data_IF_190361463841
#
_entry.id   IF_190361463841
#
_cell.length_a   1.000
_cell.length_b   1.000
_cell.length_c   1.000
_cell.angle_alpha   90.00
_cell.angle_beta   90.00
_cell.angle_gamma   90.00
#
_symmetry.space_group_name_H-M   'P 1'
#
loop_
_entity.id
_entity.type
_entity.pdbx_description
1 polymer ?
#
# COMPACT_ATOMS: atom_id res chain seq x y z
N UNK A 1 -47.62 16.51 15.22
CA UNK A 1 -46.81 17.03 15.41
C UNK A 1 -45.52 17.17 14.32
N UNK A 2 -46.04 17.94 13.09
CA UNK A 2 -45.17 18.08 12.15
C UNK A 2 -43.73 19.25 12.40
N UNK A 3 -42.43 18.64 12.39
CA UNK A 3 -41.56 19.40 12.25
C UNK A 3 -40.11 18.74 11.09
N UNK A 4 -40.55 19.29 9.85
CA UNK A 4 -39.85 20.14 8.89
C UNK A 4 -38.47 18.59 8.96
N UNK A 5 -39.09 17.91 7.16
CA UNK A 5 -38.11 17.95 5.98
C UNK A 5 -37.56 19.34 5.76
N UNK A 6 -36.13 20.14 6.47
CA UNK A 6 -35.72 20.64 5.17
C UNK A 6 -33.51 20.33 5.88
N UNK A 7 -33.08 20.48 4.79
CA UNK A 7 -31.47 20.78 4.31
C UNK A 7 -30.77 18.52 4.41
N UNK A 8 -31.02 18.44 3.32
CA UNK A 8 -29.62 17.11 3.26
C UNK A 8 -30.02 17.33 1.62
N UNK A 9 -29.70 17.85 0.80
CA UNK A 9 -29.54 18.03 -0.35
C UNK A 9 -28.01 18.47 -0.75
N UNK A 10 -27.15 19.03 -0.49
CA UNK A 10 -26.21 19.94 -1.07
C UNK A 10 -24.76 18.74 -0.66
N UNK A 11 -24.76 18.30 0.20
CA UNK A 11 -23.62 17.26 0.80
C UNK A 11 -23.21 15.87 -0.72
N UNK A 12 -24.70 15.44 -1.33
CA UNK A 12 -24.60 14.11 -2.31
C UNK A 12 -23.87 14.79 -3.75
N UNK A 13 -23.39 16.26 -4.08
CA UNK A 13 -22.52 16.28 -5.03
C UNK A 13 -21.44 16.73 -4.92
N UNK A 14 -20.98 16.97 -3.58
CA UNK A 14 -19.40 17.34 -3.11
C UNK A 14 -18.89 16.30 -3.00
N UNK A 15 -19.42 14.93 -2.06
CA UNK A 15 -19.32 13.69 -1.85
C UNK A 15 -18.94 13.33 -3.28
N UNK A 16 -19.53 13.26 -4.01
CA UNK A 16 -19.42 12.55 -5.95
C UNK A 16 -18.38 12.69 -6.09
N UNK A 17 -17.71 13.99 -6.15
CA UNK A 17 -16.51 14.61 -6.95
C UNK A 17 -15.70 14.22 -6.01
N UNK A 18 -15.15 13.94 -5.08
CA UNK A 18 -14.39 13.33 -3.94
C UNK A 18 -14.18 12.27 -3.74
N UNK A 19 -15.17 10.98 -4.38
CA UNK A 19 -15.05 9.57 -4.92
C UNK A 19 -13.74 9.32 -5.59
N UNK A 20 -12.54 9.37 -5.53
CA UNK A 20 -11.52 9.64 -5.97
C UNK A 20 -11.36 8.05 -7.25
N UNK A 21 -11.86 7.59 -6.47
CA UNK A 21 -11.93 5.80 -7.04
C UNK A 21 -12.75 5.52 -8.08
N UNK A 22 -14.15 6.37 -8.07
CA UNK A 22 -15.04 6.31 -9.47
C UNK A 22 -14.52 6.89 -9.66
N UNK A 23 -13.99 8.02 -10.20
CA UNK A 23 -13.89 8.88 -11.24
C UNK A 23 -12.22 8.81 -11.49
N UNK A 24 -11.39 7.96 -10.96
CA UNK A 24 -9.90 7.97 -11.23
C UNK A 24 -9.58 7.94 -12.64
N UNK A 25 -10.14 7.46 -13.77
CA UNK A 25 -10.10 7.91 -15.01
C UNK A 25 -10.05 9.49 -15.23
N UNK A 26 -11.70 9.84 -14.81
CA UNK A 26 -11.54 11.24 -15.36
C UNK A 26 -10.40 12.47 -15.17
N UNK A 27 -10.08 12.03 -12.90
CA UNK A 27 -9.44 12.63 -12.83
C UNK A 27 -7.91 12.36 -13.06
N UNK A 28 -7.17 11.33 -13.75
CA UNK A 28 -6.11 10.83 -14.56
C UNK A 28 -5.64 11.33 -16.02
N UNK A 29 -7.30 11.55 -17.07
CA UNK A 29 -7.16 12.38 -17.72
C UNK A 29 -7.35 13.57 -17.53
N UNK A 30 -7.91 14.39 -16.66
CA UNK A 30 -7.95 16.01 -16.10
C UNK A 30 -6.37 16.14 -15.99
N UNK A 31 -6.06 15.31 -14.55
CA UNK A 31 -4.52 15.66 -14.66
C UNK A 31 -3.91 16.00 -15.00
N UNK A 32 -3.75 14.97 -16.10
CA UNK A 32 -2.41 14.71 -17.42
C UNK A 32 -3.03 15.92 -18.13
N UNK A 33 -3.76 16.57 -18.60
CA UNK A 33 -3.86 17.35 -19.64
C UNK A 33 -3.63 18.39 -19.06
N UNK A 34 -4.07 19.15 -18.34
CA UNK A 34 -3.36 20.07 -16.94
C UNK A 34 -2.03 20.17 -16.96
N UNK A 35 -1.50 19.15 -16.56
CA UNK A 35 -0.13 19.14 -16.46
C UNK A 35 0.65 19.23 -17.55
N UNK A 36 0.08 18.45 -18.78
CA UNK A 36 0.88 19.38 -20.04
C UNK A 36 0.16 20.22 -20.66
N UNK A 37 -0.34 21.37 -20.50
CA UNK A 37 -0.81 22.68 -20.42
C UNK A 37 0.59 23.41 -19.86
N UNK A 38 0.13 23.17 -18.53
CA UNK A 38 1.20 23.68 -17.69
C UNK A 38 2.45 23.45 -17.75
N UNK A 39 2.87 22.62 -18.58
CA UNK A 39 4.59 22.09 -18.18
C UNK A 39 4.97 22.47 -19.66
N UNK A 40 4.18 22.55 -21.09
CA UNK A 40 4.79 23.03 -22.45
C UNK A 40 4.46 24.82 -22.23
N UNK A 41 3.48 25.61 -21.60
CA UNK A 41 3.36 26.74 -21.22
C UNK A 41 5.05 27.28 -20.20
N UNK A 42 5.16 26.51 -19.01
CA UNK A 42 6.15 26.85 -18.31
C UNK A 42 7.62 26.30 -19.19
N UNK A 43 7.54 25.08 -19.77
CA UNK A 43 8.73 24.88 -20.46
C UNK A 43 8.76 26.21 -21.70
N UNK A 44 7.93 26.39 -22.48
CA UNK A 44 8.15 27.68 -23.43
C UNK A 44 8.48 28.66 -22.73
N UNK A 45 7.95 29.40 -22.05
CA UNK A 45 9.00 30.81 -21.27
C UNK A 45 10.14 30.37 -20.75
N UNK A 46 10.59 29.24 -20.38
CA UNK A 46 11.79 28.91 -19.47
C UNK A 46 12.97 29.03 -20.90
N UNK A 47 12.21 28.24 -21.55
CA UNK A 47 13.41 28.06 -22.79
C UNK A 47 13.21 29.88 -23.75
N UNK A 48 12.49 30.84 -23.65
CA UNK A 48 12.45 31.59 -24.81
C UNK A 48 12.85 32.45 -23.37
N UNK A 49 12.66 32.81 -22.84
CA UNK A 49 13.34 33.93 -21.69
C UNK A 49 14.69 33.64 -21.38
N UNK A 50 14.83 32.44 -20.38
CA UNK A 50 15.99 31.91 -19.68
C UNK A 50 17.17 31.93 -20.81
N UNK A 51 17.06 31.11 -21.79
CA UNK A 51 17.53 30.32 -22.70
C UNK A 51 17.90 31.53 -23.61
N UNK A 52 17.25 32.77 -23.79
CA UNK A 52 17.91 34.02 -24.66
C UNK A 52 18.92 35.03 -23.44
N UNK A 53 17.97 34.78 -22.59
CA UNK A 53 19.20 35.86 -21.43
C UNK A 53 20.68 34.65 -21.23
N UNK A 54 20.57 33.64 -20.99
CA UNK A 54 21.86 32.81 -20.86
C UNK A 54 22.85 32.87 -22.22
N UNK A 55 22.36 33.14 -23.53
CA UNK A 55 22.86 33.00 -24.87
C UNK A 55 23.70 34.59 -24.45
N UNK A 56 22.90 35.72 -24.55
CA UNK A 56 23.18 37.08 -24.11
C UNK A 56 24.57 37.04 -23.74
N UNK A 57 24.39 36.72 -22.12
CA UNK A 57 25.44 37.06 -21.05
C UNK A 57 26.40 35.83 -21.24
N UNK A 58 26.31 34.65 -21.37
CA UNK A 58 27.38 33.18 -21.30
C UNK A 58 28.09 33.31 -22.64
N UNK A 59 27.46 33.92 -23.49
CA UNK A 59 27.69 32.94 -25.01
C UNK A 59 27.69 31.67 -25.40
N UNK A 60 26.49 31.14 -24.45
CA UNK A 60 26.40 29.45 -24.45
C UNK A 60 25.97 29.31 -25.72
N UNK A 61 26.23 28.22 -26.31
CA UNK A 61 25.11 27.51 -27.58
C UNK A 61 23.74 27.08 -27.03
N UNK A 62 22.84 27.36 -27.61
CA UNK A 62 21.40 26.69 -26.94
C UNK A 62 21.63 24.93 -27.05
N UNK A 63 22.15 24.62 -27.89
CA UNK A 63 21.87 22.81 -28.32
C UNK A 63 22.49 22.40 -26.63
N UNK A 64 23.82 23.17 -26.34
CA UNK A 64 24.62 22.87 -25.24
C UNK A 64 23.54 23.07 -23.75
N UNK A 65 23.00 24.17 -24.07
CA UNK A 65 21.99 24.09 -22.48
C UNK A 65 21.51 23.50 -22.69
N UNK A 66 20.60 23.05 -23.47
CA UNK A 66 19.30 21.76 -23.84
C UNK A 66 19.57 20.51 -23.51
N UNK A 67 21.25 20.38 -23.57
CA UNK A 67 21.69 18.68 -23.26
C UNK A 67 22.03 18.73 -21.96
N UNK A 68 22.68 19.97 -21.42
CA UNK A 68 22.89 19.87 -19.66
C UNK A 68 21.52 20.00 -18.96
N UNK A 69 20.67 20.75 -19.38
CA UNK A 69 19.30 20.70 -18.66
C UNK A 69 18.69 19.44 -18.64
N UNK A 70 18.84 18.72 -19.76
CA UNK A 70 18.10 17.13 -20.18
C UNK A 70 19.07 15.99 -19.05
N UNK A 71 20.23 15.92 -19.11
CA UNK A 71 20.93 15.64 -18.06
C UNK A 71 20.43 15.82 -16.32
N UNK A 72 20.82 17.18 -16.26
CA UNK A 72 20.13 17.55 -15.26
C UNK A 72 18.78 17.05 -14.41
N UNK A 73 17.54 17.01 -15.55
CA UNK A 73 16.80 16.31 -14.96
C UNK A 73 16.91 14.37 -14.92
N UNK A 74 17.33 14.37 -15.54
CA UNK A 74 17.59 12.31 -15.58
C UNK A 74 18.42 12.34 -13.97
N UNK A 75 19.27 13.14 -14.58
CA UNK A 75 20.17 13.04 -12.59
C UNK A 75 19.47 13.45 -11.70
N UNK A 76 18.21 14.70 -11.60
CA UNK A 76 17.49 14.71 -10.58
C UNK A 76 16.26 13.53 -10.58
N UNK A 77 15.68 12.76 -11.12
CA UNK A 77 15.05 11.80 -11.50
C UNK A 77 15.80 10.35 -11.05
N UNK A 78 17.16 9.87 -11.26
CA UNK A 78 17.47 8.81 -10.66
C UNK A 78 18.22 9.32 -9.20
N UNK A 79 18.29 10.46 -8.87
CA UNK A 79 18.65 11.09 -8.01
C UNK A 79 17.44 10.88 -6.48
N UNK A 80 16.17 11.03 -7.11
CA UNK A 80 15.03 11.39 -6.11
C UNK A 80 14.65 9.62 -6.19
N UNK A 81 15.23 8.26 -6.99
CA UNK A 81 14.48 7.14 -6.86
C UNK A 81 15.72 6.69 -5.75
N UNK A 82 17.06 7.61 -5.57
CA UNK A 82 18.24 6.75 -5.13
C UNK A 82 18.29 7.57 -3.94
N UNK A 83 17.68 8.69 -3.57
CA UNK A 83 17.10 9.39 -2.01
C UNK A 83 16.01 8.79 -1.77
N UNK A 84 15.31 8.48 -2.46
CA UNK A 84 14.14 7.65 -1.69
C UNK A 84 14.51 6.40 -0.69
N UNK A 85 15.47 5.58 -1.82
CA UNK A 85 16.41 4.09 -1.40
C UNK A 85 17.47 4.50 0.05
N UNK A 86 18.19 5.86 0.05
CA UNK A 86 18.89 6.77 0.79
C UNK A 86 17.97 7.08 2.01
N UNK A 87 16.98 7.40 2.01
CA UNK A 87 16.34 7.69 3.05
C UNK A 87 16.17 6.86 3.97
N UNK A 88 15.79 5.23 3.51
CA UNK A 88 15.27 4.02 3.84
C UNK A 88 16.89 3.75 4.73
N UNK A 89 18.11 3.76 3.77
CA UNK A 89 19.55 3.56 4.00
C UNK A 89 19.47 4.26 5.94
N UNK A 90 19.74 5.96 5.31
CA UNK A 90 20.05 6.46 6.31
C UNK A 90 19.06 6.26 7.66
N UNK A 91 17.72 5.87 7.46
CA UNK A 91 17.62 5.12 8.54
C UNK A 91 17.83 4.40 9.95
N UNK A 92 18.58 3.37 9.05
CA UNK A 92 19.48 2.19 9.50
C UNK A 92 20.36 2.79 10.40
N UNK A 93 21.12 3.81 9.63
CA UNK A 93 22.11 4.44 10.61
C UNK A 93 22.21 6.09 11.33
N UNK A 94 20.96 6.09 10.87
CA UNK A 94 20.76 7.68 12.16
C UNK A 94 19.17 7.42 12.58
N UNK A 95 19.19 6.56 13.97
CA UNK A 95 17.99 6.36 14.89
C UNK A 95 16.77 7.58 15.28
N UNK A 96 17.47 8.89 14.69
CA UNK A 96 16.79 10.11 15.42
C UNK A 96 15.39 10.19 14.27
N UNK A 97 15.38 9.63 13.19
CA UNK A 97 14.66 10.40 12.32
C UNK A 97 13.73 9.42 11.75
N UNK A 98 12.88 8.71 12.60
CA UNK A 98 11.58 7.79 12.25
C UNK A 98 11.49 7.50 14.12
N UNK A 99 9.63 7.85 13.96
CA UNK A 99 9.09 6.81 14.72
C UNK A 99 9.00 5.83 14.20
N UNK A 100 9.54 4.52 14.37
CA UNK A 100 8.96 3.41 13.56
C UNK A 100 7.70 3.20 12.96
N UNK A 101 7.78 2.91 11.90
CA UNK A 101 6.52 2.46 11.82
C UNK A 101 6.79 1.13 12.24
N UNK A 102 6.21 0.98 13.42
CA UNK A 102 5.61 -0.42 13.91
C UNK A 102 4.80 -0.10 14.14
N UNK A 103 4.19 -1.14 13.43
CA UNK A 103 2.32 -1.56 13.26
C UNK A 103 2.30 -1.54 14.49
N UNK A 104 1.08 -0.39 14.82
CA UNK A 104 0.42 -0.52 16.12
C UNK A 104 -0.20 -1.96 16.66
N UNK A 105 1.09 -2.96 16.62
CA UNK A 105 0.80 -4.32 17.37
C UNK A 105 0.39 -3.98 19.06
N UNK A 106 -0.31 -3.52 19.47
CA UNK A 106 -0.92 -3.41 20.88
C UNK A 106 -0.53 -5.01 21.01
N UNK A 107 0.23 -5.24 22.00
CA UNK A 107 1.32 -6.43 22.71
C UNK A 107 -0.66 -6.90 23.21
N UNK A 108 -0.93 -8.54 22.68
CA UNK A 108 -1.97 -8.80 23.31
C UNK A 108 -2.26 -9.09 24.87
N UNK A 109 -3.05 -8.05 25.73
CA UNK A 109 -3.07 -7.98 27.02
C UNK A 109 -3.96 -9.16 27.51
N UNK A 110 -4.41 -9.98 26.75
CA UNK A 110 -4.98 -11.22 27.04
C UNK A 110 -5.03 -12.34 26.24
N UNK A 111 -5.01 -13.70 25.99
CA UNK A 111 -4.91 -14.83 25.26
C UNK A 111 -6.34 -14.93 24.52
N UNK A 112 -6.67 -14.12 23.80
CA UNK A 112 -7.54 -14.09 22.76
C UNK A 112 -7.99 -15.37 21.99
N UNK A 113 -9.31 -15.52 22.10
CA UNK A 113 -9.73 -17.52 21.76
C UNK A 113 -9.76 -17.82 20.52
N UNK A 114 -9.47 -16.39 19.87
CA UNK A 114 -9.64 -16.67 18.08
C UNK A 114 -8.23 -16.36 17.66
N UNK A 115 -7.92 -17.57 16.76
CA UNK A 115 -6.63 -16.98 15.89
C UNK A 115 -6.87 -16.60 14.59
N UNK A 116 -6.67 -15.21 13.67
CA UNK A 116 -7.00 -15.66 12.51
C UNK A 116 -5.48 -15.12 11.61
N UNK A 117 -5.03 -16.37 10.69
CA UNK A 117 -4.17 -16.77 9.95
C UNK A 117 -4.51 -16.08 8.39
N UNK A 118 -3.46 -15.78 7.85
CA UNK A 118 -3.60 -15.88 6.43
C UNK A 118 -2.49 -17.24 5.73
N UNK A 119 -3.21 -18.15 4.96
CA UNK A 119 -2.21 -19.08 4.15
C UNK A 119 -1.62 -18.96 2.70
N UNK A 120 -0.40 -19.29 2.76
CA UNK A 120 0.39 -19.09 1.98
C UNK A 120 0.16 -20.12 0.62
N UNK A 121 0.35 -19.86 -0.29
CA UNK A 121 0.55 -21.37 -1.38
C UNK A 121 1.38 -21.88 -1.59
N UNK A 122 1.98 -23.09 -0.02
CA UNK A 122 2.53 -23.96 -0.14
C UNK A 122 2.64 -24.64 0.96
N UNK A 123 3.29 -25.62 1.08
CA UNK A 123 2.87 -26.90 2.42
C UNK A 123 3.58 -26.32 3.74
N UNK A 124 4.89 -25.59 3.81
CA UNK A 124 5.23 -24.98 4.79
C UNK A 124 4.82 -23.69 4.92
N UNK A 125 3.57 -23.79 5.43
CA UNK A 125 2.91 -22.50 5.73
C UNK A 125 2.91 -21.83 7.03
N UNK A 126 3.68 -20.59 6.94
CA UNK A 126 3.60 -20.14 8.44
C UNK A 126 2.47 -19.96 9.26
N UNK A 127 1.65 -19.68 8.77
CA UNK A 127 0.19 -20.49 8.92
C UNK A 127 0.29 -21.32 10.17
N UNK A 128 0.93 -22.79 9.46
CA UNK A 128 0.57 -24.09 10.25
C UNK A 128 1.94 -23.76 11.47
N UNK A 129 2.79 -23.70 11.35
CA UNK A 129 3.59 -22.83 12.54
C UNK A 129 2.70 -22.09 13.49
N UNK A 130 2.67 -20.86 13.11
CA UNK A 130 1.64 -20.49 14.16
C UNK A 130 0.58 -21.07 14.60
N UNK A 131 -0.46 -21.82 14.60
CA UNK A 131 -1.33 -22.77 14.52
C UNK A 131 -0.41 -23.50 15.33
N UNK A 132 0.23 -24.37 15.21
CA UNK A 132 0.95 -25.54 16.41
C UNK A 132 1.13 -25.22 17.07
N UNK A 133 2.06 -23.64 17.36
CA UNK A 133 2.70 -22.97 18.18
C UNK A 133 1.51 -22.74 19.65
N UNK A 134 0.81 -22.42 18.72
CA UNK A 134 -0.67 -21.80 19.95
C UNK A 134 -1.28 -23.04 20.34
N UNK A 135 -1.40 -24.07 19.37
CA UNK A 135 -2.00 -25.17 20.18
C UNK A 135 -0.87 -25.85 20.83
N UNK A 136 0.18 -26.49 20.84
CA UNK A 136 1.11 -27.01 21.14
C UNK A 136 1.94 -26.22 22.38
N UNK A 137 2.54 -25.24 22.49
CA UNK A 137 3.78 -24.71 22.92
C UNK A 137 2.74 -23.50 23.85
N UNK A 138 1.58 -23.37 23.90
CA UNK A 138 0.95 -21.88 24.86
C UNK A 138 -0.45 -22.28 25.07
N UNK A 139 -0.70 -23.13 26.54
CA UNK A 139 -1.77 -22.77 27.08
C UNK A 139 -2.88 -23.17 26.30
N UNK A 140 -3.14 -24.92 26.41
CA UNK A 140 -3.76 -25.21 24.99
C UNK A 140 -5.41 -25.25 25.17
N UNK A 141 -6.15 -24.29 26.23
CA UNK A 141 -7.44 -24.28 26.73
C UNK A 141 -8.05 -23.01 25.90
N UNK A 142 -7.09 -22.11 25.33
CA UNK A 142 -7.69 -20.77 25.19
C UNK A 142 -8.11 -20.79 23.53
N UNK A 143 -7.18 -21.19 22.61
CA UNK A 143 -7.87 -21.02 21.42
C UNK A 143 -9.55 -21.90 20.77
N UNK A 144 -10.49 -21.25 20.98
CA UNK A 144 -11.67 -21.83 20.43
C UNK A 144 -12.05 -21.71 18.96
N UNK A 145 -11.37 -20.72 18.15
CA UNK A 145 -11.64 -20.81 17.13
C UNK A 145 -10.49 -20.26 15.74
N UNK A 146 -10.34 -20.57 15.04
CA UNK A 146 -9.26 -20.35 13.83
C UNK A 146 -9.89 -20.04 12.62
N UNK A 147 -9.38 -18.53 12.40
CA UNK A 147 -9.87 -18.53 10.68
C UNK A 147 -8.85 -18.49 9.90
N UNK A 148 -9.08 -19.30 8.38
CA UNK A 148 -8.12 -19.21 7.84
C UNK A 148 -8.33 -18.37 6.75
N UNK A 149 -7.51 -17.25 6.65
CA UNK A 149 -7.71 -16.67 5.28
C UNK A 149 -6.88 -17.04 4.08
N UNK A 150 -7.65 -17.49 2.96
CA UNK A 150 -7.17 -18.15 1.54
C UNK A 150 -7.08 -16.94 0.58
N UNK A 151 -6.01 -17.56 -0.57
CA UNK A 151 -6.96 -17.02 -1.89
C UNK A 151 -6.86 -18.30 -2.73
N UNK A 152 -7.68 -18.06 -4.05
CA UNK A 152 -7.97 -19.14 -4.92
C UNK A 152 -6.56 -19.93 -5.04
N UNK A 153 -5.60 -20.22 -4.74
CA UNK A 153 -3.81 -20.44 -4.79
C UNK A 153 -3.18 -21.12 -4.07
N UNK A 154 -4.29 -20.59 -2.42
CA UNK A 154 -3.78 -21.17 -1.05
C UNK A 154 -4.92 -22.15 -0.83
N UNK A 155 -5.94 -22.15 -1.44
CA UNK A 155 -7.61 -23.18 -1.16
C UNK A 155 -6.67 -24.49 -1.73
N UNK A 156 -6.00 -25.12 -1.79
CA UNK A 156 -5.63 -26.61 -2.12
C UNK A 156 -4.96 -26.41 -0.70
N UNK A 157 -3.72 -25.96 0.13
CA UNK A 157 -3.32 -26.01 0.67
C UNK A 157 -3.90 -25.86 2.05
N UNK A 158 -4.95 -24.98 1.95
CA UNK A 158 -5.48 -24.54 3.24
C UNK A 158 -6.59 -25.63 3.73
N UNK A 159 -7.15 -26.62 2.88
CA UNK A 159 -8.00 -27.79 2.83
C UNK A 159 -7.11 -29.11 3.06
N UNK A 160 -5.91 -28.92 2.83
CA UNK A 160 -4.95 -30.33 3.00
C UNK A 160 -4.65 -30.10 4.69
N UNK A 161 -4.11 -29.09 5.00
CA UNK A 161 -3.80 -28.20 6.30
C UNK A 161 -5.05 -28.42 7.22
N UNK A 162 -6.35 -28.20 6.86
CA UNK A 162 -7.71 -28.33 7.53
C UNK A 162 -7.56 -30.42 7.70
N UNK A 163 -7.17 -30.57 6.83
CA UNK A 163 -7.26 -32.61 6.88
C UNK A 163 -6.78 -32.61 7.19
N UNK A 164 -5.46 -32.91 8.01
CA UNK A 164 -4.85 -32.99 8.67
C UNK A 164 -4.54 -32.30 10.31
N UNK A 165 -5.68 -31.69 10.76
CA UNK A 165 -6.07 -31.26 11.67
C UNK A 165 -7.33 -31.77 12.03
N UNK A 166 -8.46 -31.70 11.39
CA UNK A 166 -9.27 -32.95 11.19
C UNK A 166 -9.51 -34.28 11.59
N UNK A 167 -8.13 -35.03 10.94
CA UNK A 167 -7.98 -36.20 11.21
C UNK A 167 -7.23 -36.70 12.66
N UNK A 168 -6.69 -35.89 13.23
CA UNK A 168 -6.08 -36.18 14.50
C UNK A 168 -7.06 -35.81 15.06
N UNK A 169 -7.36 -36.74 16.18
CA UNK A 169 -7.90 -36.83 18.12
C UNK A 169 -7.30 -36.11 19.09
N UNK A 170 -6.56 -34.95 18.29
CA UNK A 170 -6.13 -34.41 19.05
C UNK A 170 -6.60 -32.79 19.26
N UNK A 171 -7.30 -32.44 17.81
CA UNK A 171 -7.85 -31.07 17.58
C UNK A 171 -9.46 -30.49 17.83
N UNK A 172 -9.98 -31.69 18.48
CA UNK A 172 -11.26 -31.32 18.36
C UNK A 172 -12.20 -30.03 18.96
N UNK A 173 -11.24 -28.86 19.65
CA UNK A 173 -11.73 -27.81 20.14
C UNK A 173 -11.68 -26.50 19.50
N UNK A 174 -11.44 -26.40 18.12
CA UNK A 174 -10.66 -25.18 17.62
C UNK A 174 -12.40 -25.32 16.17
N UNK A 175 -13.25 -24.43 15.89
CA UNK A 175 -14.12 -24.84 14.84
C UNK A 175 -13.08 -23.45 14.15
N UNK A 176 -12.63 -24.19 12.61
CA UNK A 176 -11.64 -23.82 11.84
C UNK A 176 -12.70 -23.50 10.92
N UNK A 177 -12.87 -22.58 10.42
CA UNK A 177 -13.59 -21.32 9.68
C UNK A 177 -12.63 -21.29 8.60
N UNK A 178 -12.70 -21.44 7.25
CA UNK A 178 -12.46 -21.23 5.96
C UNK A 178 -13.03 -20.06 5.10
N UNK A 179 -12.34 -19.08 5.08
CA UNK A 179 -12.22 -18.06 4.24
C UNK A 179 -11.78 -17.23 3.01
N UNK A 180 -12.22 -18.15 2.04
CA UNK A 180 -11.02 -17.69 0.68
C UNK A 180 -11.56 -16.59 0.24
N UNK A 181 -10.80 -15.35 -0.51
CA UNK A 181 -11.17 -14.43 -1.38
C UNK A 181 -11.44 -15.35 -2.98
N UNK A 182 -12.32 -15.09 -3.29
CA UNK A 182 -11.94 -15.35 -5.13
C UNK A 182 -11.63 -13.69 -5.44
N UNK A 183 -10.77 -14.24 -6.27
CA UNK A 183 -10.58 -13.32 -7.76
C UNK A 183 -11.52 -12.90 -8.19
N UNK A 184 -11.94 -11.71 -8.32
CA UNK A 184 -13.49 -11.44 -9.59
C UNK A 184 -12.98 -11.50 -10.38
#
# INVERSE_FOLDING_TARGET
MVLKDAAVKSHTVVESITDFTKNFFASFVVGTLVFTIISDGVSALFWEVLGKRLETEFGISYNWLRLVTVLLLIGLLLGLTYFTSFARWLQQYVPFFTPPYQPNVQPLTEPYPGLIVAMSPKNDSPAEAVIRFHWNDGQGNHLKHCWIICTDKSLPYATEMMQRFDGGRAYSRCEVSLWCLRSA
#
